data_IF_396998036189
#
_entry.id   IF_396998036189
#
_cell.length_a   1.000
_cell.length_b   1.000
_cell.length_c   1.000
_cell.angle_alpha   90.00
_cell.angle_beta   90.00
_cell.angle_gamma   90.00
#
_symmetry.space_group_name_H-M   'P 1'
#
loop_
_entity.id
_entity.type
_entity.pdbx_description
1 polymer ?
#
# COMPACT_ATOMS: atom_id res chain seq x y z
N UNK A 1 -37.07 19.15 -1.91
CA UNK A 1 -36.48 18.53 -0.70
C UNK A 1 -37.89 18.60 0.09
N UNK A 2 -38.11 17.26 0.53
CA UNK A 2 -37.53 16.76 1.70
C UNK A 2 -36.80 15.13 1.45
N UNK A 3 -36.25 15.13 2.44
CA UNK A 3 -35.61 13.82 2.24
C UNK A 3 -35.66 12.74 3.41
N UNK A 4 -35.71 11.40 3.16
CA UNK A 4 -36.25 10.38 4.20
C UNK A 4 -35.43 9.33 4.49
N UNK A 5 -34.24 9.65 5.49
CA UNK A 5 -33.39 8.86 6.04
C UNK A 5 -34.39 7.62 6.04
N UNK A 6 -33.77 6.22 5.71
CA UNK A 6 -34.62 4.96 6.64
C UNK A 6 -33.15 4.38 7.22
N UNK A 7 -33.25 4.63 8.86
CA UNK A 7 -32.46 4.42 9.97
C UNK A 7 -31.73 2.80 9.91
N UNK A 8 -30.26 2.54 10.11
CA UNK A 8 -30.05 1.48 10.17
C UNK A 8 -30.96 1.52 12.21
N UNK A 9 -31.13 0.19 11.95
CA UNK A 9 -31.70 -0.80 13.09
C UNK A 9 -30.54 -1.61 13.93
N UNK A 10 -30.33 -0.84 14.84
CA UNK A 10 -29.15 -1.55 16.11
C UNK A 10 -29.27 -3.37 16.22
N UNK A 11 -27.90 -3.94 16.51
CA UNK A 11 -27.88 -5.32 17.05
C UNK A 11 -28.45 -5.31 18.22
N UNK A 12 -29.28 -6.48 18.76
CA UNK A 12 -30.00 -6.76 19.83
C UNK A 12 -29.37 -7.12 20.71
N UNK A 13 -29.75 -6.94 22.15
CA UNK A 13 -28.58 -7.28 23.31
C UNK A 13 -28.88 -8.67 24.05
N UNK A 14 -27.57 -9.24 24.13
CA UNK A 14 -27.45 -10.06 25.23
C UNK A 14 -28.11 -11.28 25.53
N UNK A 15 -27.36 -12.79 25.36
CA UNK A 15 -27.43 -13.51 26.31
C UNK A 15 -26.10 -14.24 27.15
N UNK A 16 -26.34 -14.40 28.62
CA UNK A 16 -26.08 -14.87 29.87
C UNK A 16 -24.70 -15.61 29.37
N UNK A 17 -23.89 -15.23 30.55
CA UNK A 17 -22.32 -15.71 30.85
C UNK A 17 -22.85 -17.30 31.98
N UNK A 18 -23.02 -18.80 32.00
CA UNK A 18 -22.36 -19.62 33.26
C UNK A 18 -21.99 -20.41 32.41
N UNK A 19 -20.69 -21.39 32.46
CA UNK A 19 -20.56 -22.45 33.45
C UNK A 19 -19.26 -22.59 33.85
N UNK A 20 -18.85 -22.59 34.88
CA UNK A 20 -18.34 -22.77 35.93
C UNK A 20 -17.76 -24.24 36.29
N UNK A 21 -16.96 -24.82 36.33
CA UNK A 21 -15.72 -25.61 37.38
C UNK A 21 -14.39 -25.99 37.31
N UNK A 22 -13.60 -26.23 38.62
CA UNK A 22 -12.26 -26.14 38.31
C UNK A 22 -11.64 -27.21 38.37
N UNK A 23 -10.09 -28.11 38.25
CA UNK A 23 -9.21 -28.52 38.81
C UNK A 23 -7.87 -27.83 39.10
N UNK A 24 -7.63 -27.76 40.21
CA UNK A 24 -6.03 -28.12 40.42
C UNK A 24 -4.95 -28.00 39.22
N UNK A 25 -4.26 -26.91 39.82
CA UNK A 25 -2.68 -26.75 40.52
C UNK A 25 -2.31 -28.14 39.45
N UNK A 26 -1.18 -27.62 38.81
CA UNK A 26 0.53 -28.06 38.52
C UNK A 26 1.48 -27.41 38.35
N UNK A 27 1.86 -26.79 39.20
CA UNK A 27 3.39 -26.00 39.44
C UNK A 27 4.64 -27.09 38.96
N UNK A 28 4.59 -26.64 37.35
CA UNK A 28 5.52 -27.74 36.79
C UNK A 28 6.44 -26.75 36.10
N UNK A 29 7.86 -26.01 36.90
CA UNK A 29 9.47 -26.05 36.25
C UNK A 29 9.42 -24.54 35.67
N UNK A 30 10.07 -23.76 36.26
CA UNK A 30 10.58 -22.17 35.28
C UNK A 30 11.77 -23.15 33.91
N UNK A 31 11.23 -23.12 33.12
CA UNK A 31 12.07 -23.68 31.98
C UNK A 31 12.54 -22.23 31.39
N UNK A 32 13.71 -22.21 30.79
CA UNK A 32 14.99 -20.84 30.32
C UNK A 32 14.07 -20.32 29.43
N UNK A 33 13.78 -19.14 29.10
CA UNK A 33 13.78 -18.38 28.15
C UNK A 33 15.26 -18.94 27.52
N UNK A 34 14.66 -19.01 25.95
CA UNK A 34 15.73 -19.18 25.14
C UNK A 34 15.74 -17.44 24.32
N UNK A 35 16.64 -16.28 24.75
CA UNK A 35 16.14 -15.76 23.81
C UNK A 35 16.76 -15.49 22.67
N UNK A 36 15.81 -15.79 21.61
CA UNK A 36 16.31 -15.73 20.14
C UNK A 36 14.83 -15.71 19.27
N UNK A 37 14.03 -14.58 19.24
CA UNK A 37 13.36 -14.15 18.22
C UNK A 37 13.66 -12.94 18.22
N UNK A 38 14.36 -13.17 17.40
CA UNK A 38 14.68 -12.02 15.96
C UNK A 38 13.34 -11.60 15.71
N UNK A 39 12.66 -10.88 15.99
CA UNK A 39 11.36 -10.34 15.00
C UNK A 39 11.69 -9.98 13.74
N UNK A 40 11.68 -10.72 13.06
CA UNK A 40 11.77 -10.94 11.32
C UNK A 40 10.34 -10.15 11.57
N UNK A 41 10.15 -8.65 11.70
CA UNK A 41 9.16 -8.23 11.36
C UNK A 41 8.55 -9.38 9.99
N UNK A 42 7.33 -9.72 9.70
CA UNK A 42 7.57 -10.11 8.51
C UNK A 42 6.89 -9.13 7.41
N UNK A 43 7.44 -8.59 6.71
CA UNK A 43 7.02 -7.32 5.64
C UNK A 43 6.42 -8.41 5.38
N UNK A 44 5.20 -8.58 5.22
CA UNK A 44 4.16 -9.14 4.41
C UNK A 44 4.27 -8.28 3.12
N UNK A 45 5.09 -9.21 2.15
CA UNK A 45 5.17 -8.83 0.84
C UNK A 45 4.14 -8.02 0.45
N UNK A 46 4.14 -6.27 0.60
CA UNK A 46 2.79 -5.50 0.30
C UNK A 46 2.36 -6.09 -0.87
N UNK A 47 1.10 -7.06 -0.92
CA UNK A 47 0.48 -7.48 -2.40
C UNK A 47 0.50 -6.57 -3.02
N UNK A 48 0.91 -6.69 -4.26
CA UNK A 48 1.43 -5.20 -4.97
C UNK A 48 -0.49 -5.41 -5.59
N UNK A 49 -0.81 -4.29 -5.15
CA UNK A 49 -2.66 -3.96 -5.41
C UNK A 49 -2.38 -3.27 -6.50
N UNK A 50 -2.04 -3.95 -7.67
CA UNK A 50 -1.64 -3.81 -9.06
C UNK A 50 -2.00 -4.68 -10.16
N UNK A 51 -2.35 -5.90 -9.26
CA UNK A 51 -2.41 -7.12 -10.24
C UNK A 51 -4.52 -7.33 -10.80
N UNK A 52 -5.04 -5.92 -10.90
CA UNK A 52 -5.88 -5.37 -11.70
C UNK A 52 -5.39 -6.03 -13.00
N UNK A 53 -6.06 -7.06 -13.35
CA UNK A 53 -6.07 -7.52 -14.84
C UNK A 53 -5.90 -6.65 -16.28
N UNK A 54 -7.65 -5.96 -15.88
CA UNK A 54 -7.82 -5.04 -16.75
C UNK A 54 -7.06 -3.64 -17.37
N UNK A 55 -6.11 -3.59 -15.79
CA UNK A 55 -5.12 -2.18 -16.42
C UNK A 55 -3.52 -3.00 -16.72
N UNK A 56 -3.96 -4.18 -17.51
CA UNK A 56 -2.55 -4.84 -17.89
C UNK A 56 -1.76 -3.69 -19.06
N UNK A 57 -2.86 -3.41 -20.27
CA UNK A 57 -2.56 -2.52 -21.60
C UNK A 57 -1.56 -1.66 -20.99
N UNK A 58 -2.32 -0.95 -19.62
CA UNK A 58 -2.00 0.25 -19.17
C UNK A 58 -0.35 0.08 -18.57
N UNK A 59 -0.16 -0.78 -17.70
CA UNK A 59 0.72 -1.06 -16.97
C UNK A 59 1.81 -1.00 -18.17
N UNK A 60 1.91 -2.14 -19.39
CA UNK A 60 2.94 -1.84 -19.94
C UNK A 60 2.83 -0.71 -20.71
N UNK A 61 2.03 -0.05 -21.52
CA UNK A 61 2.23 0.94 -21.69
C UNK A 61 3.31 2.15 -21.00
N UNK A 62 2.74 2.25 -19.24
CA UNK A 62 3.29 3.19 -18.32
C UNK A 62 4.91 2.57 -18.27
N UNK A 63 5.14 1.64 -18.32
CA UNK A 63 5.88 0.69 -18.00
C UNK A 63 7.38 1.00 -19.19
N UNK A 64 6.40 1.01 -20.31
CA UNK A 64 7.01 1.55 -22.12
C UNK A 64 7.39 3.31 -22.19
N UNK A 65 6.93 3.54 -21.68
CA UNK A 65 6.99 5.63 -21.31
C UNK A 65 8.09 5.72 -20.13
N UNK A 66 8.16 5.02 -19.28
CA UNK A 66 8.88 4.84 -18.34
C UNK A 66 10.25 4.99 -18.40
N UNK A 67 10.62 3.71 -19.26
CA UNK A 67 12.04 3.41 -19.76
C UNK A 67 12.36 4.35 -21.15
N UNK A 68 11.43 4.53 -21.55
CA UNK A 68 12.43 5.65 -23.20
C UNK A 68 12.33 6.96 -22.20
N UNK A 69 11.74 7.54 -21.31
CA UNK A 69 12.03 8.88 -20.75
C UNK A 69 13.63 8.07 -20.34
N UNK A 70 13.47 7.14 -18.95
CA UNK A 70 14.80 6.90 -18.52
C UNK A 70 16.29 6.67 -19.58
N UNK A 71 15.68 6.09 -20.49
CA UNK A 71 16.02 5.71 -21.64
C UNK A 71 17.22 7.49 -22.42
N UNK A 72 16.46 8.34 -22.08
CA UNK A 72 16.87 9.74 -22.94
C UNK A 72 18.20 10.52 -22.14
N UNK A 73 18.96 10.24 -23.44
CA UNK A 73 20.35 10.78 -23.22
C UNK A 73 20.55 12.46 -22.71
N UNK A 74 19.34 12.59 -22.89
CA UNK A 74 19.01 14.38 -22.94
C UNK A 74 19.59 15.20 -21.52
N UNK A 75 20.62 15.81 -21.61
CA UNK A 75 21.06 16.35 -20.13
C UNK A 75 19.75 17.31 -19.57
N UNK A 76 19.32 17.74 -20.38
CA UNK A 76 18.22 18.71 -19.68
C UNK A 76 16.97 18.29 -18.93
N UNK A 77 16.65 16.99 -19.51
CA UNK A 77 15.77 15.96 -18.96
C UNK A 77 16.28 15.13 -17.42
N UNK A 78 17.75 15.85 -16.99
CA UNK A 78 18.08 15.08 -15.79
C UNK A 78 17.31 15.15 -14.48
N UNK A 79 16.75 16.49 -13.94
CA UNK A 79 16.18 16.40 -12.80
C UNK A 79 14.57 15.60 -13.10
N UNK A 80 14.22 15.65 -14.15
CA UNK A 80 12.77 14.72 -14.58
C UNK A 80 13.21 13.35 -14.60
N UNK A 81 14.24 13.20 -14.97
CA UNK A 81 14.54 11.28 -15.05
C UNK A 81 14.77 11.11 -13.36
N UNK A 82 15.36 12.08 -12.81
CA UNK A 82 15.69 11.48 -10.71
C UNK A 82 14.59 11.85 -10.35
N UNK A 83 13.54 12.61 -10.45
CA UNK A 83 11.89 12.46 -10.00
C UNK A 83 11.21 11.04 -10.75
N UNK A 84 11.71 11.26 -11.36
CA UNK A 84 10.44 9.91 -12.39
C UNK A 84 11.42 8.75 -11.63
N UNK A 85 12.37 8.56 -11.47
CA UNK A 85 13.36 7.56 -10.45
C UNK A 85 12.85 7.11 -9.03
N UNK A 86 12.25 8.11 -8.13
CA UNK A 86 12.28 8.75 -7.21
C UNK A 86 10.23 7.84 -7.13
N UNK A 87 9.45 8.59 -8.37
CA UNK A 87 8.20 7.96 -7.97
C UNK A 87 8.24 6.31 -8.62
N UNK A 88 9.23 5.71 -9.06
CA UNK A 88 9.08 4.41 -9.08
C UNK A 88 9.48 3.99 -8.20
N UNK A 89 10.74 4.26 -7.35
CA UNK A 89 11.05 3.29 -6.09
C UNK A 89 9.92 3.52 -5.32
N UNK A 90 8.93 4.13 -5.40
CA UNK A 90 7.66 5.16 -4.02
C UNK A 90 5.85 4.27 -4.69
N UNK A 91 6.37 3.89 -5.79
CA UNK A 91 5.34 2.78 -6.22
C UNK A 91 5.66 1.68 -6.98
N UNK A 92 5.79 0.96 -6.43
CA UNK A 92 6.50 -0.49 -6.52
C UNK A 92 5.28 -1.12 -7.08
N UNK A 93 5.43 -1.72 -8.35
CA UNK A 93 4.96 -2.75 -9.13
C UNK A 93 3.37 -1.53 -9.84
N UNK A 94 3.35 -0.81 -9.56
CA UNK A 94 2.39 0.60 -10.12
C UNK A 94 2.80 1.70 -10.61
N UNK A 95 3.41 1.06 -12.33
CA UNK A 95 4.06 2.16 -13.11
C UNK A 95 3.03 2.65 -13.62
N UNK A 96 1.69 2.65 -13.61
CA UNK A 96 0.91 4.10 -13.71
C UNK A 96 0.55 5.11 -12.84
N UNK A 97 0.89 4.52 -11.54
CA UNK A 97 0.70 5.33 -10.63
C UNK A 97 2.06 6.15 -10.60
N UNK A 98 2.99 5.60 -10.44
CA UNK A 98 4.53 6.55 -10.52
C UNK A 98 4.49 7.14 -11.87
N UNK A 99 4.10 7.08 -13.32
CA UNK A 99 3.95 8.39 -14.24
C UNK A 99 3.05 9.03 -14.00
N UNK A 100 2.01 8.83 -13.31
CA UNK A 100 0.75 9.51 -12.71
C UNK A 100 1.22 10.57 -12.13
N UNK A 101 2.42 10.52 -10.70
CA UNK A 101 2.45 11.40 -9.74
C UNK A 101 3.28 11.97 -10.61
N UNK A 102 4.43 11.74 -11.45
CA UNK A 102 5.11 12.69 -12.24
C UNK A 102 4.84 13.58 -12.69
N UNK A 103 4.03 13.25 -13.79
CA UNK A 103 3.28 14.21 -14.51
C UNK A 103 2.76 15.44 -13.87
N UNK A 104 1.88 14.99 -12.99
CA UNK A 104 1.39 15.74 -11.84
C UNK A 104 2.29 16.70 -11.13
N UNK A 105 3.65 15.92 -10.91
CA UNK A 105 4.73 17.13 -10.42
C UNK A 105 5.84 18.15 -11.41
N UNK A 106 5.29 17.28 -12.68
CA UNK A 106 6.20 18.55 -13.68
C UNK A 106 4.91 19.27 -14.52
N UNK A 107 3.79 18.89 -14.69
CA UNK A 107 2.74 19.43 -14.94
C UNK A 107 2.58 20.38 -14.57
N UNK A 108 3.39 20.99 -12.90
CA UNK A 108 2.73 22.09 -11.97
C UNK A 108 3.37 23.16 -12.36
N UNK A 109 4.77 22.86 -12.95
CA UNK A 109 6.09 23.57 -13.41
C UNK A 109 5.55 24.11 -15.31
N UNK A 110 4.73 24.19 -15.86
CA UNK A 110 4.97 24.08 -17.04
C UNK A 110 3.47 25.28 -17.46
N UNK A 111 2.99 25.43 -15.99
CA UNK A 111 1.91 26.56 -16.08
C UNK A 111 2.16 27.94 -15.63
N UNK A 112 3.55 28.17 -14.80
CA UNK A 112 4.57 29.20 -14.50
C UNK A 112 5.53 29.88 -15.35
N UNK A 113 5.14 29.32 -16.71
CA UNK A 113 6.16 29.93 -17.83
C UNK A 113 5.19 31.14 -18.48
N UNK A 114 3.77 31.79 -18.10
CA UNK A 114 3.33 32.21 -19.20
C UNK A 114 3.62 34.25 -19.01
#
# INVERSE_FOLDING_TARGET
>A
MPHLLMSNDEPDTAATPADSSPSDHSLTVLQFRPLSHSTHRAVRPRRFRGADPDLEPLRRQSTSIINEVLASTNPDDAEAQDKLLWHVANNPGQPEKALLDHLLTVGVRQDESA
#
